data_IF_674930882347
#
_entry.id   IF_674930882347
#
_cell.length_a   1.000
_cell.length_b   1.000
_cell.length_c   1.000
_cell.angle_alpha   90.00
_cell.angle_beta   90.00
_cell.angle_gamma   90.00
#
_symmetry.space_group_name_H-M   'P 1'
#
loop_
_entity.id
_entity.type
_entity.pdbx_description
1 polymer ?
#
# COMPACT_ATOMS: atom_id res chain seq x y z
N UNK A 1 -11.86 26.28 61.61
CA UNK A 1 -13.25 25.74 60.80
C UNK A 1 -12.13 25.19 59.19
N UNK A 2 -12.71 24.41 58.46
CA UNK A 2 -11.51 23.97 57.62
C UNK A 2 -12.81 23.51 56.36
N UNK A 3 -12.33 23.87 55.28
CA UNK A 3 -13.28 24.82 54.10
C UNK A 3 -13.74 23.13 53.11
N UNK A 4 -14.59 23.33 52.89
CA UNK A 4 -15.54 22.26 52.48
C UNK A 4 -15.55 21.94 50.69
N UNK A 5 -14.19 22.01 49.99
CA UNK A 5 -14.36 21.43 48.63
C UNK A 5 -12.80 20.77 48.06
N UNK A 6 -11.89 20.36 49.25
CA UNK A 6 -10.98 19.45 48.59
C UNK A 6 -12.02 17.86 49.02
N UNK A 7 -12.98 17.53 47.95
CA UNK A 7 -13.07 16.16 47.40
C UNK A 7 -11.42 15.81 46.24
N UNK A 8 -11.21 15.14 47.20
CA UNK A 8 -10.30 14.38 46.98
C UNK A 8 -10.60 13.33 45.52
N UNK A 9 -10.49 13.94 44.30
CA UNK A 9 -10.51 12.87 43.52
C UNK A 9 -10.35 11.63 43.36
N UNK A 10 -10.94 10.72 44.09
CA UNK A 10 -11.06 9.21 44.23
C UNK A 10 -10.70 8.84 42.92
N UNK A 11 -9.54 8.63 42.27
CA UNK A 11 -9.17 8.32 41.23
C UNK A 11 -9.96 6.57 41.47
N UNK A 12 -10.85 6.10 40.75
CA UNK A 12 -10.85 4.59 40.81
C UNK A 12 -9.79 3.61 40.39
N UNK A 13 -8.96 3.35 41.16
CA UNK A 13 -7.61 2.70 40.85
C UNK A 13 -8.39 0.99 40.60
N UNK A 14 -9.29 0.80 39.30
CA UNK A 14 -9.75 -0.12 39.12
C UNK A 14 -8.14 -1.34 38.48
N UNK A 15 -8.05 -1.79 39.37
CA UNK A 15 -6.78 -2.74 39.22
C UNK A 15 -7.23 -3.11 37.72
N UNK A 16 -8.35 -4.03 37.78
CA UNK A 16 -9.12 -4.86 36.37
C UNK A 16 -8.46 -3.72 35.10
N UNK A 17 -8.90 -2.37 35.23
CA UNK A 17 -9.25 -1.64 33.86
C UNK A 17 -7.34 -2.04 33.85
N UNK A 18 -6.13 -1.55 34.73
CA UNK A 18 -5.00 -1.45 34.31
C UNK A 18 -4.41 -2.79 33.79
N UNK A 19 -4.70 -3.90 34.31
CA UNK A 19 -4.89 -4.98 34.06
C UNK A 19 -5.26 -5.25 32.11
N UNK A 20 -6.54 -4.98 32.05
CA UNK A 20 -7.06 -4.79 30.83
C UNK A 20 -6.16 -4.47 30.06
N UNK A 21 -5.64 -2.90 30.40
CA UNK A 21 -4.95 -2.22 29.13
C UNK A 21 -3.78 -2.64 29.28
N UNK A 22 -3.46 -3.19 30.42
CA UNK A 22 -1.49 -4.42 30.26
C UNK A 22 -1.89 -5.44 30.00
N UNK A 23 -3.29 -5.88 29.72
CA UNK A 23 -3.30 -6.97 28.71
C UNK A 23 -3.33 -6.91 27.24
N UNK A 24 -3.86 -5.90 27.19
CA UNK A 24 -3.90 -5.22 25.72
C UNK A 24 -2.87 -4.63 25.17
N UNK A 25 -2.33 -4.28 25.91
CA UNK A 25 -0.62 -3.60 25.69
C UNK A 25 0.51 -5.26 25.44
N UNK A 26 0.17 -6.19 26.13
CA UNK A 26 0.89 -6.93 25.90
C UNK A 26 0.55 -8.21 25.00
N UNK A 27 -0.84 -7.56 24.13
CA UNK A 27 -1.21 -8.39 23.41
C UNK A 27 -0.73 -7.88 22.36
N UNK A 28 -1.13 -6.44 21.93
CA UNK A 28 -0.11 -5.65 21.18
C UNK A 28 1.45 -5.57 20.77
N UNK A 29 1.80 -5.89 22.07
CA UNK A 29 3.27 -6.02 21.84
C UNK A 29 4.06 -7.23 21.59
N UNK A 30 2.78 -8.48 22.04
CA UNK A 30 3.38 -9.88 21.91
C UNK A 30 3.09 -10.25 20.62
N UNK A 31 2.27 -9.62 19.82
CA UNK A 31 1.67 -9.38 18.30
C UNK A 31 2.81 -8.62 17.57
N UNK A 32 3.45 -7.69 18.11
CA UNK A 32 4.77 -6.41 17.35
C UNK A 32 3.81 -6.27 16.71
N UNK A 33 4.73 -5.61 14.93
CA UNK A 33 4.52 -5.97 13.74
C UNK A 33 4.00 -7.32 13.46
N UNK A 34 2.88 -7.64 13.34
CA UNK A 34 2.69 -9.21 12.62
C UNK A 34 3.54 -9.78 11.86
N UNK A 35 3.63 -11.03 12.44
CA UNK A 35 4.90 -12.05 11.37
C UNK A 35 4.40 -11.40 9.84
N UNK A 36 2.54 -11.59 9.69
CA UNK A 36 2.09 -10.76 8.27
C UNK A 36 2.51 -9.58 7.80
N UNK A 37 2.83 -8.53 8.45
CA UNK A 37 3.02 -7.32 8.22
C UNK A 37 4.29 -7.29 8.04
N UNK A 38 5.58 -8.39 8.37
CA UNK A 38 6.89 -8.30 7.66
C UNK A 38 6.52 -8.94 6.05
N UNK A 39 5.64 -9.28 6.02
CA UNK A 39 5.83 -10.21 4.31
C UNK A 39 5.86 -9.85 3.32
N UNK A 40 6.83 -9.93 2.33
CA UNK A 40 6.95 -9.76 0.72
C UNK A 40 5.46 -9.29 -0.12
N UNK A 41 4.74 -9.91 0.17
CA UNK A 41 3.02 -10.00 0.07
C UNK A 41 2.71 -8.43 0.25
N UNK A 42 2.21 -8.37 1.83
CA UNK A 42 1.65 -6.84 2.05
C UNK A 42 2.60 -6.05 1.93
N UNK A 43 4.50 -5.68 2.10
CA UNK A 43 4.87 -4.71 1.37
C UNK A 43 4.55 -4.30 0.00
N UNK A 44 4.43 -5.42 -1.07
CA UNK A 44 4.39 -5.19 -2.47
C UNK A 44 2.83 -4.53 -2.57
N UNK A 45 1.75 -4.62 -1.81
CA UNK A 45 0.85 -4.01 -1.70
C UNK A 45 1.03 -2.74 -1.48
N UNK A 46 1.75 -2.61 0.03
CA UNK A 46 2.03 -1.54 0.58
C UNK A 46 2.48 0.00 -0.06
N UNK A 47 3.74 -0.85 -0.86
CA UNK A 47 4.50 -0.19 -2.22
C UNK A 47 3.57 0.70 -3.01
N UNK A 48 2.44 -0.67 -3.41
CA UNK A 48 1.98 -0.08 -4.78
C UNK A 48 0.99 0.95 -4.31
N UNK A 49 -0.30 0.93 -3.18
CA UNK A 49 -0.78 2.08 -2.31
C UNK A 49 0.11 3.53 -2.29
N UNK A 50 1.45 3.26 -1.52
CA UNK A 50 2.05 4.71 -1.86
C UNK A 50 2.36 5.06 -3.28
N UNK A 51 3.06 4.37 -4.18
CA UNK A 51 3.18 4.88 -5.32
C UNK A 51 1.80 5.52 -6.16
N UNK A 52 0.72 4.78 -6.14
CA UNK A 52 -0.58 5.14 -6.64
C UNK A 52 -0.66 6.75 -6.49
N UNK A 53 -0.86 6.89 -4.63
CA UNK A 53 -0.77 8.06 -4.01
C UNK A 53 -0.01 8.94 -4.31
N UNK A 54 1.10 8.86 -4.06
CA UNK A 54 2.08 9.55 -4.67
C UNK A 54 2.29 10.10 -5.97
N UNK A 55 1.32 9.56 -7.25
CA UNK A 55 1.19 9.90 -8.40
C UNK A 55 -0.02 10.74 -8.55
N UNK A 56 -1.21 10.40 -7.28
CA UNK A 56 -2.20 11.70 -7.66
C UNK A 56 -2.16 12.91 -7.71
N UNK A 57 -2.26 13.82 -8.76
CA UNK A 57 -2.43 15.01 -9.29
C UNK A 57 -3.77 15.61 -8.12
N UNK A 58 -3.42 16.59 -7.41
CA UNK A 58 -4.35 17.33 -6.84
C UNK A 58 -4.65 18.48 -7.77
N UNK A 59 -6.07 18.69 -8.03
CA UNK A 59 -7.01 19.60 -9.04
C UNK A 59 -7.68 20.29 -8.27
N UNK A 60 -8.17 21.53 -8.64
CA UNK A 60 -9.24 22.45 -8.44
C UNK A 60 -9.03 22.98 -6.55
N UNK A 61 -7.82 23.10 -6.92
CA UNK A 61 -7.40 23.09 -5.30
C UNK A 61 -6.80 24.94 -5.03
N UNK A 62 -7.18 25.27 -3.75
CA UNK A 62 -6.31 26.96 -3.29
C UNK A 62 -4.87 26.43 -3.15
N UNK A 63 -4.30 27.44 -3.72
CA UNK A 63 -2.82 27.21 -4.23
C UNK A 63 -1.55 26.71 -2.69
N UNK A 64 -2.70 27.10 -1.72
CA UNK A 64 -1.89 26.82 -0.42
C UNK A 64 -2.19 25.72 -0.01
N UNK A 65 -3.55 25.29 -0.34
CA UNK A 65 -3.66 24.14 -0.16
C UNK A 65 -2.98 22.90 -0.81
N UNK A 66 -2.92 23.49 -2.08
CA UNK A 66 -2.02 22.50 -3.36
C UNK A 66 -0.48 22.09 -2.54
N UNK A 67 -0.03 22.94 -2.37
CA UNK A 67 1.52 23.01 -1.93
C UNK A 67 1.63 22.50 -0.95
N UNK A 68 0.50 22.41 0.15
CA UNK A 68 0.36 21.87 1.13
C UNK A 68 0.88 20.10 1.50
N UNK A 69 -0.17 19.77 0.37
CA UNK A 69 -0.34 18.11 -0.08
C UNK A 69 0.53 17.60 -0.89
N UNK A 70 1.85 17.14 -0.61
CA UNK A 70 2.85 16.66 -1.19
C UNK A 70 2.70 14.98 -1.88
N UNK A 71 3.22 14.74 -2.92
CA UNK A 71 3.23 13.41 -2.97
C UNK A 71 4.00 12.15 -2.03
N UNK A 72 4.78 12.84 -0.92
CA UNK A 72 5.41 12.10 0.12
C UNK A 72 3.96 12.18 0.85
N UNK A 73 3.33 12.91 1.37
CA UNK A 73 2.34 13.02 2.35
C UNK A 73 1.19 11.77 1.93
N UNK A 74 0.84 12.32 0.21
CA UNK A 74 -0.29 11.14 0.06
C UNK A 74 0.59 9.61 -0.23
N UNK A 75 1.62 9.39 -0.24
CA UNK A 75 2.77 8.09 -0.18
C UNK A 75 1.90 7.68 0.87
N UNK A 76 2.58 8.41 2.41
CA UNK A 76 2.41 8.31 3.49
C UNK A 76 0.72 7.73 4.08
N UNK A 77 -0.54 8.33 3.76
CA UNK A 77 -1.44 8.22 3.79
C UNK A 77 -1.93 6.66 2.55
N UNK A 78 -1.35 6.99 1.61
CA UNK A 78 -1.91 5.73 0.99
C UNK A 78 -1.26 4.12 1.39
N UNK A 79 -0.22 4.34 2.16
CA UNK A 79 0.72 3.10 2.87
C UNK A 79 -0.03 2.98 4.12
N UNK A 80 -0.45 3.83 4.75
CA UNK A 80 -1.03 3.62 6.16
C UNK A 80 -2.25 3.22 6.46
N UNK A 81 -3.75 3.95 5.26
CA UNK A 81 -4.77 3.35 4.93
C UNK A 81 -4.65 2.24 4.67
N UNK A 82 -3.45 1.27 4.23
CA UNK A 82 -3.54 0.02 4.00
C UNK A 82 -3.34 -0.94 5.07
N UNK A 83 -2.41 -0.06 5.62
CA UNK A 83 -1.70 -1.21 7.07
C UNK A 83 -2.27 -1.24 7.67
N UNK A 84 -2.76 -0.16 8.74
CA UNK A 84 -3.70 0.62 9.93
C UNK A 84 -4.93 0.64 9.55
N UNK A 85 -5.45 1.33 8.29
CA UNK A 85 -6.74 1.27 8.00
C UNK A 85 -7.29 2.80 8.41
N UNK A 86 -6.48 3.56 8.83
CA UNK A 86 -6.39 4.91 8.98
C UNK A 86 -5.09 5.75 8.79
N UNK A 87 -5.03 6.99 8.88
CA UNK A 87 -3.91 7.78 8.69
C UNK A 87 -4.12 8.82 9.53
N UNK A 88 -3.65 9.98 10.73
CA UNK A 88 -3.91 10.72 11.21
C UNK A 88 -2.84 11.95 10.84
N UNK A 89 -3.67 13.24 10.68
CA UNK A 89 -2.23 14.93 10.05
C UNK A 89 -2.60 15.50 11.38
N UNK A 90 -2.06 16.09 11.36
CA UNK A 90 -2.06 17.77 12.54
C UNK A 90 -2.08 18.70 11.29
N UNK A 91 -2.81 19.67 11.35
CA UNK A 91 -2.62 20.86 10.25
C UNK A 91 -2.24 21.58 11.49
N UNK A 92 -1.21 22.34 10.76
CA UNK A 92 -0.31 23.34 11.16
C UNK A 92 -0.22 24.67 10.18
N UNK A 93 -0.28 25.36 10.74
CA UNK A 93 0.41 26.47 9.73
C UNK A 93 1.56 27.32 10.54
N UNK A 94 3.00 27.30 9.34
CA UNK A 94 3.90 27.89 9.62
C UNK A 94 4.54 28.84 8.54
N UNK A 95 4.53 29.68 9.37
CA UNK A 95 4.73 31.31 8.56
C UNK A 95 4.37 31.83 7.37
N UNK A 96 2.67 31.57 8.01
CA UNK A 96 1.31 31.67 6.83
C UNK A 96 1.72 30.85 5.98
N UNK A 97 2.12 29.45 6.00
CA UNK A 97 2.20 28.40 4.43
C UNK A 97 1.46 27.36 5.73
N UNK A 98 0.41 26.29 5.21
CA UNK A 98 -0.26 25.60 5.86
C UNK A 98 1.12 24.17 5.78
N UNK A 99 0.79 23.26 6.79
CA UNK A 99 1.55 22.69 6.76
C UNK A 99 1.31 20.59 7.59
N UNK A 100 0.98 19.96 7.02
CA UNK A 100 0.78 18.83 7.10
C UNK A 100 1.84 17.93 8.26
N UNK A 101 1.21 17.46 9.94
CA UNK A 101 2.83 16.73 9.94
C UNK A 101 1.62 15.54 10.43
N UNK A 102 2.24 14.25 9.81
CA UNK A 102 1.95 12.35 10.49
C UNK A 102 1.97 12.44 11.86
N UNK A 103 0.91 12.20 12.45
CA UNK A 103 1.30 11.34 13.60
C UNK A 103 1.38 10.55 13.68
N UNK A 104 2.66 9.94 14.42
CA UNK A 104 2.94 8.55 14.83
C UNK A 104 1.99 7.48 15.84
N UNK A 105 1.53 7.89 16.59
CA UNK A 105 -0.19 7.10 17.23
C UNK A 105 -0.69 8.31 17.60
N UNK A 106 -2.07 8.11 17.85
CA UNK A 106 -3.37 8.73 18.04
C UNK A 106 -4.44 8.25 19.18
N UNK A 107 -4.96 8.85 19.63
CA UNK A 107 -6.32 8.35 20.85
C UNK A 107 -6.91 9.45 20.35
N UNK A 108 -8.48 9.20 20.06
CA UNK A 108 -9.31 9.57 20.04
C UNK A 108 -10.54 9.75 20.91
N UNK A 109 -11.16 10.68 22.00
CA UNK A 109 -11.87 10.74 22.87
C UNK A 109 -12.60 11.47 22.30
N UNK A 110 -14.34 11.65 22.83
CA UNK A 110 -15.28 12.20 22.26
C UNK A 110 -16.62 11.43 22.84
N UNK A 111 -17.68 12.08 22.20
CA UNK A 111 -19.18 11.74 22.68
C UNK A 111 -19.28 10.86 20.89
N UNK A 112 -20.42 10.68 20.55
CA UNK A 112 -21.15 9.71 19.30
C UNK A 112 -20.80 11.16 18.29
N UNK A 113 -20.98 12.24 18.28
CA UNK A 113 -21.08 13.14 17.40
C UNK A 113 -19.54 13.67 16.99
N UNK A 114 -19.21 13.64 15.47
CA UNK A 114 -17.73 13.42 15.25
C UNK A 114 -17.24 15.45 15.48
N UNK A 115 -17.72 15.98 15.69
CA UNK A 115 -17.08 17.38 16.43
C UNK A 115 -17.20 17.22 17.15
N UNK A 116 -17.55 16.70 18.45
CA UNK A 116 -17.44 16.43 19.45
C UNK A 116 -15.86 15.81 19.96
N UNK A 117 -15.23 15.29 19.05
CA UNK A 117 -13.94 14.47 19.37
C UNK A 117 -12.81 15.71 19.39
N UNK A 118 -11.80 14.96 20.15
CA UNK A 118 -10.91 15.39 20.61
C UNK A 118 -9.57 14.60 20.37
N UNK A 119 -8.28 14.57 19.78
CA UNK A 119 -7.16 13.89 19.34
C UNK A 119 -6.00 13.82 20.47
N UNK A 120 -5.75 13.07 20.88
CA UNK A 120 -4.11 12.84 21.33
C UNK A 120 -3.13 12.24 20.34
N UNK A 121 -2.52 13.39 20.36
CA UNK A 121 -1.86 13.14 18.93
C UNK A 121 -0.02 12.79 19.52
N UNK A 122 0.54 12.05 18.95
CA UNK A 122 2.06 12.05 19.50
C UNK A 122 2.48 12.41 17.88
N UNK A 123 3.94 13.09 18.08
CA UNK A 123 4.19 13.69 16.93
C UNK A 123 5.76 13.29 17.10
N UNK A 124 6.50 12.52 16.47
CA UNK A 124 7.99 12.10 16.37
C UNK A 124 8.71 12.97 15.83
N UNK A 125 9.54 13.56 16.12
CA UNK A 125 10.54 14.14 15.15
C UNK A 125 12.02 13.60 15.25
N UNK A 126 13.37 13.78 14.82
CA UNK A 126 14.39 13.34 15.08
C UNK A 126 14.97 13.23 16.05
N UNK A 127 14.78 14.22 17.25
CA UNK A 127 14.94 14.01 18.56
C UNK A 127 14.29 13.98 19.75
N UNK A 128 13.45 14.86 19.29
CA UNK A 128 12.11 14.68 20.56
C UNK A 128 10.72 14.09 19.72
N UNK A 129 10.00 13.57 20.53
CA UNK A 129 8.63 13.00 20.53
C UNK A 129 7.64 13.72 21.01
N UNK A 130 7.11 14.58 20.78
CA UNK A 130 6.02 15.46 21.77
C UNK A 130 4.43 14.62 21.45
N UNK A 131 3.67 14.92 22.84
CA UNK A 131 2.29 14.77 22.95
C UNK A 131 1.59 15.97 22.97
N UNK A 132 0.30 16.37 22.11
CA UNK A 132 -0.57 17.17 22.00
C UNK A 132 -1.62 16.35 21.84
N UNK A 133 -2.75 17.45 22.59
CA UNK A 133 -4.03 17.21 23.28
C UNK A 133 -4.75 18.63 21.51
N UNK A 134 -5.37 18.36 20.80
CA UNK A 134 -6.12 18.87 19.63
C UNK A 134 -7.53 18.54 19.64
N UNK A 135 -8.57 19.53 19.08
CA UNK A 135 -9.68 19.39 18.87
C UNK A 135 -9.43 18.77 17.38
N UNK A 136 -11.11 18.43 17.29
CA UNK A 136 -11.06 17.03 15.66
C UNK A 136 -10.71 18.45 14.62
N UNK A 137 -11.11 19.51 14.96
CA UNK A 137 -10.70 20.46 14.04
C UNK A 137 -9.37 20.67 13.21
N UNK A 138 -8.76 20.63 14.64
CA UNK A 138 -7.14 20.63 13.69
C UNK A 138 -6.60 19.51 13.39
N UNK A 139 -7.28 18.49 12.88
CA UNK A 139 -6.65 17.35 12.50
C UNK A 139 -7.37 16.73 11.65
N UNK A 140 -6.74 16.02 10.62
CA UNK A 140 -7.37 15.47 9.37
C UNK A 140 -7.13 13.99 9.89
N UNK A 141 -8.20 13.15 10.14
CA UNK A 141 -8.17 11.65 10.21
C UNK A 141 -8.85 11.23 8.90
N UNK A 142 -8.33 10.58 7.99
CA UNK A 142 -8.05 9.80 7.14
C UNK A 142 -8.28 8.40 7.34
N UNK A 143 -10.16 7.66 7.36
CA UNK A 143 -10.38 6.30 7.83
C UNK A 143 -10.85 5.35 6.71
N UNK A 144 -10.69 4.35 6.51
CA UNK A 144 -11.03 3.06 5.62
C UNK A 144 -11.52 1.91 6.07
N UNK A 145 -12.49 1.69 5.62
CA UNK A 145 -13.06 0.07 6.11
C UNK A 145 -13.72 0.59 7.75
N UNK A 146 -14.50 1.39 7.76
CA UNK A 146 -14.76 1.51 9.48
C UNK A 146 -15.39 0.72 9.53
N UNK A 147 -15.54 0.12 11.04
CA UNK A 147 -16.28 -0.97 12.08
C UNK A 147 -17.76 0.09 12.46
N UNK A 148 -18.59 -0.49 11.96
CA UNK A 148 -19.91 0.12 12.60
C UNK A 148 -20.04 0.38 14.26
N UNK A 149 -19.35 -0.52 14.89
CA UNK A 149 -19.33 -0.14 16.01
C UNK A 149 -18.72 0.61 16.57
N UNK A 150 -17.31 0.71 16.05
CA UNK A 150 -16.34 1.92 16.30
C UNK A 150 -15.70 2.71 15.05
N UNK A 151 -16.89 3.59 14.48
CA UNK A 151 -16.83 4.78 13.59
C UNK A 151 -15.81 5.75 13.43
N UNK A 152 -14.94 5.88 14.54
CA UNK A 152 -13.43 6.64 14.87
C UNK A 152 -12.28 5.60 14.64
N UNK A 153 -12.65 4.21 14.40
CA UNK A 153 -10.94 3.64 13.87
C UNK A 153 -11.50 3.55 12.34
N UNK A 154 -10.60 3.12 11.83
CA UNK A 154 -10.05 1.94 10.42
C UNK A 154 -9.52 0.58 10.51
N UNK A 155 -10.35 -0.01 9.68
CA UNK A 155 -10.27 -1.65 10.29
C UNK A 155 -9.13 -1.80 8.62
N UNK A 156 -7.84 -2.39 8.79
CA UNK A 156 -6.82 -2.51 7.75
C UNK A 156 -7.00 -3.90 7.24
N UNK A 157 -7.14 -4.26 5.68
CA UNK A 157 -7.79 -5.41 5.65
C UNK A 157 -6.91 -6.41 5.95
N UNK A 158 -5.67 -6.56 6.23
CA UNK A 158 -5.06 -7.44 6.96
C UNK A 158 -5.81 -8.13 8.19
N UNK A 159 -6.66 -7.33 8.88
CA UNK A 159 -7.56 -7.67 10.11
C UNK A 159 -8.34 -7.87 9.58
N UNK A 160 -9.14 -7.95 8.36
CA UNK A 160 -10.55 -8.74 8.06
C UNK A 160 -10.14 -10.14 7.07
N UNK A 161 -8.46 -10.12 6.69
CA UNK A 161 -8.45 -11.51 6.34
C UNK A 161 -6.91 -12.49 7.16
N UNK A 162 -7.16 -11.74 8.72
CA UNK A 162 -6.31 -12.19 10.00
C UNK A 162 -5.94 -13.91 9.90
N UNK A 163 -6.82 -15.07 9.71
CA UNK A 163 -6.27 -16.40 9.54
C UNK A 163 -5.25 -16.28 8.18
N UNK A 164 -5.68 -15.45 7.26
CA UNK A 164 -4.66 -15.68 5.99
C UNK A 164 -3.52 -15.28 6.35
N UNK A 165 -3.98 -14.43 6.69
CA UNK A 165 -2.41 -13.16 6.82
C UNK A 165 -1.49 -13.93 8.00
N UNK A 166 -2.40 -15.15 8.88
CA UNK A 166 -1.34 -16.00 10.45
C UNK A 166 -0.85 -17.19 9.45
N UNK A 167 -1.74 -17.40 8.56
CA UNK A 167 -1.11 -18.35 7.56
C UNK A 167 0.01 -18.34 6.70
N UNK A 168 0.24 -17.22 6.13
CA UNK A 168 0.87 -16.63 5.41
C UNK A 168 2.72 -16.71 6.49
N UNK A 169 1.67 -16.04 7.19
CA UNK A 169 3.59 -15.76 8.39
C UNK A 169 3.68 -17.26 8.69
N UNK A 170 3.00 -18.14 9.41
CA UNK A 170 3.78 -19.29 9.92
C UNK A 170 4.16 -19.57 8.96
N UNK A 171 3.84 -20.19 7.53
CA UNK A 171 4.21 -20.52 6.27
C UNK A 171 5.47 -19.87 6.15
N UNK A 172 5.75 -18.88 6.17
CA UNK A 172 7.38 -17.62 5.59
C UNK A 172 7.92 -18.38 6.38
N UNK A 173 7.71 -17.89 8.16
CA UNK A 173 8.57 -18.68 9.27
C UNK A 173 8.90 -20.24 9.15
N UNK A 174 8.44 -20.78 8.87
CA UNK A 174 8.62 -22.23 8.62
C UNK A 174 9.12 -22.35 7.65
N UNK A 175 9.74 -22.14 5.86
CA UNK A 175 10.42 -22.38 5.90
C UNK A 175 11.98 -21.33 5.67
N UNK A 176 11.38 -20.08 6.31
CA UNK A 176 12.69 -19.17 6.51
C UNK A 176 13.70 -20.30 7.66
N UNK A 177 13.19 -21.01 8.39
CA UNK A 177 13.91 -22.13 9.82
C UNK A 177 14.26 -23.07 8.98
N UNK A 178 13.71 -23.80 8.29
CA UNK A 178 13.75 -24.70 7.04
C UNK A 178 15.14 -24.80 6.50
N UNK A 179 15.22 -23.47 5.67
CA UNK A 179 15.94 -23.01 4.72
C UNK A 179 17.90 -22.73 5.57
N UNK A 180 17.37 -22.52 7.03
CA UNK A 180 19.08 -22.10 7.71
C UNK A 180 19.46 -23.50 8.33
N UNK A 181 18.47 -24.87 7.64
CA UNK A 181 19.36 -25.78 8.09
C UNK A 181 20.56 -26.21 7.21
N UNK A 182 21.44 -27.17 7.83
CA UNK A 182 22.39 -27.16 6.91
C UNK A 182 21.98 -28.38 5.65
N UNK A 183 22.77 -28.79 4.51
CA UNK A 183 22.12 -29.15 3.25
C UNK A 183 23.81 -29.75 2.98
N UNK A 184 23.19 -31.05 2.44
CA UNK A 184 24.38 -31.37 2.28
C UNK A 184 24.06 -32.95 1.89
N UNK A 185 25.30 -33.54 1.40
CA UNK A 185 25.20 -35.46 1.30
C UNK A 185 25.92 -36.04 2.00
N UNK A 186 25.53 -37.01 2.31
CA UNK A 186 26.04 -38.44 3.31
C UNK A 186 26.81 -39.26 2.34
N UNK A 187 28.04 -39.24 2.77
CA UNK A 187 28.98 -39.79 1.66
C UNK A 187 29.56 -40.94 2.72
N UNK A 188 30.08 -42.05 2.12
CA UNK A 188 30.62 -43.22 2.86
C UNK A 188 31.97 -42.83 2.73
N UNK A 189 32.72 -42.42 4.17
CA UNK A 189 34.22 -42.31 3.93
C UNK A 189 35.01 -44.01 3.45
N UNK A 190 35.50 -43.77 3.09
CA UNK A 190 37.06 -45.07 2.55
C UNK A 190 38.10 -44.74 3.77
N UNK A 191 37.96 -44.09 4.44
CA UNK A 191 39.06 -43.64 5.44
C UNK A 191 39.18 -44.24 6.89
N UNK A 192 39.93 -44.62 7.20
CA UNK A 192 39.50 -44.97 8.86
C UNK A 192 39.57 -44.01 9.86
N UNK A 193 39.10 -44.22 11.28
CA UNK A 193 38.37 -43.86 12.43
C UNK A 193 39.04 -42.29 12.54
N UNK A 194 39.70 -41.38 11.59
CA UNK A 194 39.52 -40.24 11.14
C UNK A 194 39.97 -39.96 9.82
N UNK A 195 39.02 -38.94 8.90
CA UNK A 195 39.30 -38.69 7.84
C UNK A 195 40.00 -37.40 7.80
N UNK A 196 40.99 -37.62 7.17
CA UNK A 196 41.72 -36.15 6.74
C UNK A 196 41.38 -35.33 6.02
N UNK A 197 41.32 -33.38 6.05
CA UNK A 197 40.40 -33.06 4.76
C UNK A 197 41.11 -33.65 3.24
N UNK A 198 42.53 -33.77 2.98
CA UNK A 198 42.79 -34.35 1.71
C UNK A 198 41.95 -35.84 1.56
N UNK A 199 41.67 -36.31 2.59
CA UNK A 199 40.93 -37.85 1.96
C UNK A 199 39.81 -37.64 1.91
N UNK A 200 39.17 -36.43 2.52
CA UNK A 200 37.61 -36.13 1.90
C UNK A 200 37.58 -35.44 0.57
N UNK A 201 38.66 -34.89 0.39
CA UNK A 201 38.42 -34.10 -0.46
C UNK A 201 39.13 -34.84 -2.40
N UNK A 202 39.47 -36.15 -2.02
CA UNK A 202 39.67 -37.44 -3.10
C UNK A 202 38.03 -38.11 -3.52
N UNK A 203 37.98 -38.24 -2.19
CA UNK A 203 36.31 -39.25 -2.35
C UNK A 203 35.44 -38.02 -2.95
N UNK A 204 35.18 -36.72 -2.63
CA UNK A 204 34.77 -35.69 -3.03
C UNK A 204 34.63 -35.87 -4.87
N UNK A 205 36.48 -35.47 -5.08
CA UNK A 205 36.44 -35.83 -6.79
C UNK A 205 36.30 -37.02 -7.63
N UNK A 206 35.93 -37.89 -6.73
CA UNK A 206 35.78 -39.04 -7.75
C UNK A 206 34.33 -39.15 -7.71
N UNK A 207 33.15 -38.04 -7.71
CA UNK A 207 31.92 -38.15 -7.64
C UNK A 207 31.66 -37.04 -8.16
N UNK A 208 30.42 -36.80 -8.76
CA UNK A 208 30.28 -35.96 -10.25
C UNK A 208 30.58 -34.30 -9.54
N UNK A 209 30.54 -33.50 -10.30
CA UNK A 209 30.99 -31.85 -10.04
C UNK A 209 29.39 -31.05 -9.31
N UNK A 210 28.24 -32.17 -9.23
CA UNK A 210 27.08 -31.71 -9.13
C UNK A 210 27.02 -31.82 -7.44
N UNK A 211 27.68 -32.85 -7.15
CA UNK A 211 27.73 -33.31 -5.83
C UNK A 211 28.60 -32.24 -4.58
N UNK A 212 29.64 -32.02 -5.28
CA UNK A 212 30.43 -31.29 -4.97
C UNK A 212 30.43 -29.58 -4.45
N UNK A 213 28.89 -29.16 -4.50
CA UNK A 213 28.70 -27.64 -3.74
C UNK A 213 28.17 -28.19 -2.62
N UNK A 214 27.43 -28.75 -2.06
CA UNK A 214 27.30 -29.11 -0.58
C UNK A 214 28.00 -29.77 0.38
N UNK A 215 27.53 -29.63 1.39
CA UNK A 215 28.59 -29.80 2.80
C UNK A 215 28.88 -31.38 2.63
N UNK A 216 29.79 -31.65 3.69
CA UNK A 216 29.74 -33.26 3.69
C UNK A 216 30.25 -33.57 5.09
N UNK A 217 28.95 -34.67 5.19
CA UNK A 217 29.94 -35.53 6.34
C UNK A 217 29.93 -37.12 6.10
N UNK A 218 31.50 -37.24 6.23
CA UNK A 218 31.53 -38.42 6.21
C UNK A 218 31.40 -39.44 7.00
N UNK A 219 30.45 -40.92 6.79
CA UNK A 219 30.53 -41.47 8.16
C UNK A 219 31.33 -42.49 7.95
N UNK A 220 31.70 -43.31 8.75
CA UNK A 220 32.42 -44.68 8.54
C UNK A 220 31.31 -45.64 9.28
N UNK A 221 30.77 -46.46 7.90
CA UNK A 221 30.54 -47.73 8.45
C UNK A 221 31.32 -49.04 8.77
N UNK A 222 30.83 -49.87 9.79
CA UNK A 222 31.79 -50.61 10.40
C UNK A 222 31.51 -52.34 10.24
N UNK A 223 30.69 -52.05 8.82
CA UNK A 223 30.61 -53.32 8.14
C UNK A 223 31.04 -53.57 6.96
N UNK A 224 32.58 -54.34 7.20
CA UNK A 224 33.54 -53.86 5.38
C UNK A 224 33.10 -54.95 4.14
N UNK A 225 31.78 -55.12 4.25
CA UNK A 225 31.46 -55.98 3.16
C UNK A 225 30.73 -55.01 1.70
N UNK A 226 31.71 -55.00 1.21
CA UNK A 226 31.48 -54.51 -0.27
C UNK A 226 30.52 -52.96 -0.32
N UNK A 227 30.58 -51.82 -0.43
CA UNK A 227 29.11 -50.78 0.01
C UNK A 227 29.62 -50.04 -1.46
N UNK A 228 30.45 -50.45 -2.74
CA UNK A 228 30.43 -49.68 -3.95
C UNK A 228 29.83 -49.91 -4.97
N UNK A 229 28.64 -51.14 -5.19
CA UNK A 229 27.87 -51.53 -5.89
C UNK A 229 26.55 -50.61 -6.08
N UNK A 230 26.02 -50.58 -4.54
CA UNK A 230 24.55 -49.98 -4.77
C UNK A 230 24.68 -48.68 -3.41
N UNK A 231 25.27 -47.81 -3.05
CA UNK A 231 25.83 -47.30 -2.44
C UNK A 231 25.17 -45.84 -3.37
N UNK A 232 23.76 -45.42 -2.98
CA UNK A 232 23.18 -43.98 -3.69
C UNK A 232 23.78 -42.83 -2.52
N UNK A 233 23.61 -41.63 -3.11
CA UNK A 233 24.11 -40.35 -2.21
C UNK A 233 22.61 -39.68 -1.62
N UNK A 234 22.81 -40.04 -0.35
CA UNK A 234 21.11 -39.77 0.46
C UNK A 234 21.44 -38.60 0.86
N UNK A 235 20.87 -37.73 0.38
CA UNK A 235 20.94 -35.36 0.85
C UNK A 235 20.02 -35.75 2.04
N UNK A 236 20.74 -34.78 2.80
CA UNK A 236 20.04 -34.51 3.99
C UNK A 236 20.17 -32.69 3.93
N UNK A 237 19.20 -32.15 4.69
CA UNK A 237 18.64 -31.37 4.39
C UNK A 237 17.47 -30.68 4.48
N UNK A 238 17.29 -29.44 4.08
CA UNK A 238 15.71 -29.02 3.74
C UNK A 238 15.06 -29.13 2.76
N UNK A 239 14.30 -29.76 3.17
CA UNK A 239 13.41 -29.96 1.65
C UNK A 239 11.87 -30.02 2.21
N UNK A 240 11.51 -28.58 1.54
CA UNK A 240 10.37 -27.99 1.88
C UNK A 240 9.17 -28.82 1.38
N UNK A 241 8.67 -29.20 2.01
CA UNK A 241 7.00 -30.05 1.99
C UNK A 241 6.45 -29.23 0.54
N UNK A 242 6.43 -29.58 -0.64
CA UNK A 242 5.49 -28.92 -1.49
C UNK A 242 4.62 -29.00 -1.64
N UNK A 243 3.45 -29.29 -0.42
CA UNK A 243 2.28 -28.94 -0.34
C UNK A 243 2.36 -27.47 0.75
N UNK A 244 3.38 -27.31 1.75
CA UNK A 244 3.86 -26.03 2.22
C UNK A 244 4.22 -24.73 1.20
N UNK A 245 5.19 -24.98 0.26
CA UNK A 245 5.18 -23.94 -0.59
C UNK A 245 3.69 -24.03 -1.44
N UNK A 246 2.65 -24.40 -1.91
CA UNK A 246 1.66 -23.88 -2.66
C UNK A 246 0.89 -23.57 -1.54
N UNK A 247 1.03 -24.02 -0.75
CA UNK A 247 0.20 -23.24 0.72
C UNK A 247 0.41 -21.74 0.99
N UNK A 248 1.49 -21.05 0.70
CA UNK A 248 2.34 -19.93 1.15
C UNK A 248 2.32 -19.11 -0.30
N UNK A 249 2.12 -19.85 -1.51
CA UNK A 249 1.83 -19.21 -3.03
C UNK A 249 0.38 -18.96 -2.86
N UNK A 250 -0.38 -19.56 -2.53
CA UNK A 250 -1.76 -19.54 -2.65
C UNK A 250 -2.26 -18.25 -1.43
N UNK A 251 -1.65 -18.60 0.45
CA UNK A 251 -1.60 -17.35 1.06
C UNK A 251 -1.20 -15.82 0.68
N UNK A 252 -0.05 -16.01 0.04
CA UNK A 252 0.36 -14.56 -0.39
C UNK A 252 -0.49 -14.05 -1.44
N UNK A 253 -0.83 -14.75 -2.63
CA UNK A 253 -2.05 -14.52 -3.65
C UNK A 253 -3.82 -13.80 -2.90
N UNK A 254 -3.84 -14.65 -1.78
CA UNK A 254 -4.93 -14.42 -1.40
C UNK A 254 -5.18 -13.29 -0.33
N UNK A 255 -3.86 -12.43 0.21
CA UNK A 255 -3.39 -11.79 1.21
C UNK A 255 -3.58 -10.42 0.14
N UNK A 256 -2.89 -10.74 -1.64
CA UNK A 256 -3.18 -9.56 -2.57
C UNK A 256 -4.21 -9.31 -2.40
N UNK A 257 -5.64 -10.15 -2.46
CA UNK A 257 -6.80 -10.03 -3.16
C UNK A 257 -7.23 -9.47 -2.34
N UNK A 258 -6.94 -9.75 -0.55
CA UNK A 258 -7.73 -9.16 -0.06
C UNK A 258 -7.17 -7.64 0.55
N UNK A 259 -5.96 -7.29 -0.21
CA UNK A 259 -5.73 -5.89 0.04
C UNK A 259 -6.18 -5.03 -1.43
N UNK A 260 -7.19 -5.70 -2.20
CA UNK A 260 -7.35 -5.07 -3.13
C UNK A 260 -6.45 -5.49 -4.24
N UNK A 261 -5.05 -5.77 -4.25
CA UNK A 261 -4.48 -5.96 -5.25
C UNK A 261 -4.42 -7.30 -6.41
N UNK A 262 -4.72 -7.44 -6.99
CA UNK A 262 -5.02 -7.97 -8.66
C UNK A 262 -3.67 -8.94 -8.34
N UNK A 263 -3.87 -10.18 -8.51
CA UNK A 263 -2.86 -11.06 -8.64
C UNK A 263 -1.84 -11.14 -9.01
N UNK A 264 -2.59 -11.32 -10.49
CA UNK A 264 -2.00 -10.86 -12.21
C UNK A 264 -0.88 -9.58 -12.56
N UNK A 265 -1.01 -8.54 -11.26
CA UNK A 265 0.17 -7.44 -11.13
C UNK A 265 1.60 -8.11 -10.35
N UNK A 266 1.65 -8.91 -10.19
CA UNK A 266 2.77 -9.78 -9.39
C UNK A 266 3.81 -11.10 -9.95
N UNK A 267 2.50 -11.81 -10.83
CA UNK A 267 2.24 -12.90 -11.01
C UNK A 267 3.57 -12.79 -12.20
N UNK A 268 4.54 -13.64 -12.41
CA UNK A 268 5.62 -13.68 -14.13
C UNK A 268 5.11 -13.94 -15.41
N UNK A 269 3.87 -14.78 -15.05
CA UNK A 269 3.14 -15.29 -16.55
C UNK A 269 1.71 -13.82 -17.25
N UNK A 270 1.83 -13.07 -16.13
CA UNK A 270 0.74 -12.39 -16.84
C UNK A 270 1.35 -11.49 -18.43
N UNK A 271 -0.06 -11.24 -19.42
CA UNK A 271 0.13 -10.65 -20.53
C UNK A 271 0.30 -9.20 -20.02
N UNK A 272 1.27 -8.27 -21.00
CA UNK A 272 1.27 -6.58 -21.10
C UNK A 272 -0.01 -6.41 -20.73
N UNK A 273 -1.38 -6.80 -21.85
CA UNK A 273 -2.64 -6.47 -21.57
C UNK A 273 -3.46 -6.56 -21.02
N UNK A 274 -3.31 -8.23 -19.94
CA UNK A 274 -3.67 -8.39 -18.85
C UNK A 274 -3.48 -7.15 -17.57
N UNK A 275 -2.06 -7.07 -17.57
CA UNK A 275 -1.46 -6.22 -16.69
C UNK A 275 -2.37 -4.91 -16.30
N UNK A 276 -1.91 -4.27 -17.90
CA UNK A 276 -2.56 -2.80 -18.04
C UNK A 276 -4.14 -3.00 -17.28
N UNK A 277 -5.51 -4.14 -17.93
CA UNK A 277 -6.32 -4.20 -17.94
C UNK A 277 -6.82 -4.37 -16.06
N UNK A 278 -5.49 -4.88 -15.17
CA UNK A 278 -5.64 -5.48 -14.10
C UNK A 278 -5.07 -4.19 -13.19
N UNK A 279 -4.49 -3.36 -13.68
CA UNK A 279 -3.97 -1.98 -12.80
C UNK A 279 -5.22 -0.68 -13.45
N UNK A 280 -5.78 -0.75 -13.96
CA UNK A 280 -7.12 -0.19 -14.44
C UNK A 280 -8.20 -0.58 -13.42
N UNK A 281 -8.30 -1.66 -13.33
CA UNK A 281 -9.67 -2.38 -12.73
C UNK A 281 -9.12 -2.26 -11.23
N UNK A 282 -7.71 -2.67 -10.71
CA UNK A 282 -7.18 -1.89 -9.36
C UNK A 282 -7.77 -0.64 -8.77
N UNK A 283 -7.18 0.38 -10.19
CA UNK A 283 -7.25 1.76 -9.87
C UNK A 283 -8.59 2.49 -9.34
N UNK A 284 -9.83 2.03 -10.03
CA UNK A 284 -10.86 2.17 -10.13
C UNK A 284 -11.66 1.90 -9.34
N UNK A 285 -11.53 -0.03 -8.93
CA UNK A 285 -12.24 -0.78 -8.49
C UNK A 285 -11.32 0.04 -6.94
N UNK A 286 -10.62 -0.15 -6.37
CA UNK A 286 -9.82 0.28 -5.22
C UNK A 286 -9.40 1.58 -4.81
N UNK A 287 -8.51 1.80 -5.67
CA UNK A 287 -7.39 3.34 -5.21
C UNK A 287 -8.76 4.37 -4.98
N UNK A 288 -9.20 4.70 -6.47
CA UNK A 288 -9.79 6.15 -6.18
C UNK A 288 -10.88 5.89 -5.52
N UNK A 289 -12.02 4.66 -4.89
CA UNK A 289 -12.84 4.92 -3.79
C UNK A 289 -11.88 5.66 -2.72
N UNK A 290 -10.90 4.88 -2.44
CA UNK A 290 -10.54 5.32 -1.37
C UNK A 290 -10.23 6.99 -1.17
N UNK A 291 -9.12 7.35 -2.14
CA UNK A 291 -9.14 8.79 -2.63
C UNK A 291 -10.36 9.60 -2.24
N UNK A 292 -11.13 9.27 -2.80
CA UNK A 292 -12.50 9.78 -3.05
C UNK A 292 -12.63 10.16 -1.35
N UNK A 293 -12.64 9.29 -0.05
CA UNK A 293 -12.90 9.10 1.10
C UNK A 293 -11.58 10.30 1.53
N UNK A 294 -10.35 10.28 0.91
CA UNK A 294 -9.60 11.30 1.46
C UNK A 294 -9.92 12.84 1.12
N UNK A 295 -10.08 12.71 -0.10
CA UNK A 295 -10.67 13.95 -0.75
C UNK A 295 -12.30 14.45 0.25
N UNK A 296 -13.52 13.27 1.08
CA UNK A 296 -13.79 14.30 1.55
C UNK A 296 -13.37 14.96 2.75
N UNK A 297 -12.50 14.45 3.28
CA UNK A 297 -11.92 14.78 4.72
C UNK A 297 -11.13 16.10 4.40
N UNK A 298 -9.96 16.13 3.69
CA UNK A 298 -9.30 17.27 3.02
C UNK A 298 -10.60 18.19 2.59
N UNK A 299 -11.52 18.05 1.86
CA UNK A 299 -12.69 19.15 1.53
C UNK A 299 -12.82 20.12 2.59
N UNK A 300 -13.40 18.83 3.37
CA UNK A 300 -14.24 19.93 4.76
C UNK A 300 -13.28 20.34 5.68
N UNK A 301 -11.70 20.01 6.06
CA UNK A 301 -11.21 20.22 7.25
C UNK A 301 -10.46 21.57 6.55
N UNK A 302 -9.77 21.43 5.11
CA UNK A 302 -8.58 22.78 4.41
C UNK A 302 -10.00 23.60 3.72
N UNK A 303 -11.29 23.89 4.09
CA UNK A 303 -12.09 24.37 3.61
C UNK A 303 -11.71 24.71 1.73
N UNK A 304 -11.69 23.38 1.40
CA UNK A 304 -11.03 23.40 -0.24
C UNK A 304 -12.42 22.60 -1.34
N UNK A 305 -13.44 23.49 -1.09
CA UNK A 305 -14.64 22.27 -1.74
C UNK A 305 -14.35 21.77 -2.88
N UNK A 306 -13.93 22.02 -4.16
CA UNK A 306 -13.41 21.82 -5.10
C UNK A 306 -12.29 20.61 -5.54
N UNK A 307 -11.72 20.78 -4.28
CA UNK A 307 -10.21 19.89 -4.31
C UNK A 307 -10.43 18.03 -4.71
N UNK A 308 -9.25 18.21 -5.91
CA UNK A 308 -9.91 16.46 -6.44
C UNK A 308 -8.56 16.24 -6.52
N UNK A 309 -8.42 14.69 -6.22
CA UNK A 309 -7.17 13.61 -6.70
C UNK A 309 -7.31 12.82 -7.90
N UNK A 310 -7.12 13.51 -8.76
CA UNK A 310 -7.05 12.99 -10.49
C UNK A 310 -5.76 11.66 -10.20
N UNK A 311 -6.47 10.29 -10.83
CA UNK A 311 -5.31 9.83 -11.47
C UNK A 311 -4.75 9.57 -12.71
N UNK A 312 -5.54 10.73 -13.21
CA UNK A 312 -5.21 10.37 -15.01
C UNK A 312 -3.56 10.27 -15.74
N UNK A 313 -2.64 10.83 -14.99
CA UNK A 313 -1.50 10.96 -15.30
C UNK A 313 -0.66 9.16 -15.59
N UNK A 314 -1.63 8.50 -14.41
CA UNK A 314 -0.91 7.15 -14.31
C UNK A 314 -1.84 6.54 -15.92
N UNK A 315 -2.92 6.90 -16.49
CA UNK A 315 -3.24 6.38 -17.86
C UNK A 315 -2.60 7.29 -19.28
N UNK A 316 -1.68 8.02 -18.79
CA UNK A 316 -0.46 8.54 -20.37
C UNK A 316 -0.29 7.24 -20.46
N UNK A 317 0.00 6.11 -20.26
CA UNK A 317 0.39 4.91 -21.00
C UNK A 317 -1.20 4.01 -21.81
N UNK A 318 -2.16 4.75 -21.31
CA UNK A 318 -3.49 4.66 -22.20
C UNK A 318 -3.87 5.84 -23.49
N UNK A 319 -3.16 6.35 -23.84
CA UNK A 319 -3.24 7.68 -24.63
C UNK A 319 -3.80 6.52 -25.77
N UNK A 320 -2.97 5.36 -26.40
CA UNK A 320 -3.57 4.25 -27.69
C UNK A 320 -5.21 4.08 -27.31
N UNK A 321 -5.46 3.42 -26.25
CA UNK A 321 -6.73 3.31 -26.02
C UNK A 321 -7.60 4.67 -26.64
N UNK A 322 -7.37 5.24 -25.49
CA UNK A 322 -7.99 6.56 -25.40
C UNK A 322 -8.31 7.42 -27.38
N UNK A 323 -6.85 7.16 -27.75
CA UNK A 323 -6.49 7.93 -29.24
C UNK A 323 -7.84 6.58 -30.41
N UNK A 324 -8.21 5.24 -29.48
CA UNK A 324 -8.69 4.60 -30.53
C UNK A 324 -10.39 4.68 -30.52
N UNK A 325 -10.71 5.10 -29.06
CA UNK A 325 -11.84 5.26 -28.71
C UNK A 325 -12.40 6.94 -29.64
N UNK A 326 -11.29 7.70 -29.79
CA UNK A 326 -11.45 8.84 -30.81
C UNK A 326 -12.14 8.55 -32.16
N UNK A 327 -11.72 7.79 -32.50
CA UNK A 327 -11.03 7.38 -33.84
C UNK A 327 -12.58 6.63 -33.90
N UNK A 328 -13.12 5.44 -33.20
CA UNK A 328 -14.05 5.01 -33.51
C UNK A 328 -15.55 6.12 -33.39
N UNK A 329 -15.39 7.10 -32.56
CA UNK A 329 -16.18 7.72 -32.13
C UNK A 329 -16.13 8.77 -33.43
N UNK A 330 -15.37 9.34 -33.75
CA UNK A 330 -14.93 10.27 -35.33
C UNK A 330 -15.55 9.44 -36.35
N UNK A 331 -15.43 8.08 -36.83
CA UNK A 331 -15.85 7.38 -37.44
C UNK A 331 -17.52 7.04 -37.67
N UNK A 332 -17.94 7.31 -36.17
CA UNK A 332 -19.69 7.33 -36.44
C UNK A 332 -20.29 8.22 -36.22
N UNK A 333 -19.61 9.68 -36.63
CA UNK A 333 -20.22 10.55 -37.14
C UNK A 333 -20.27 11.41 -35.52
N UNK A 334 -19.56 11.15 -34.56
CA UNK A 334 -19.41 12.19 -33.54
C UNK A 334 -18.51 13.30 -33.83
N UNK A 335 -18.70 14.67 -33.52
CA UNK A 335 -17.89 15.78 -33.66
C UNK A 335 -16.58 15.54 -32.83
N UNK A 336 -15.45 16.23 -33.33
CA UNK A 336 -14.04 16.00 -33.14
C UNK A 336 -14.49 16.23 -31.44
N UNK A 337 -14.44 17.49 -30.99
CA UNK A 337 -14.62 18.31 -30.03
C UNK A 337 -14.88 17.47 -29.09
N UNK A 338 -16.44 16.65 -29.13
CA UNK A 338 -17.06 15.39 -28.30
C UNK A 338 -16.38 14.60 -27.88
N UNK A 339 -15.74 13.86 -28.99
CA UNK A 339 -14.86 12.40 -29.11
C UNK A 339 -13.82 12.99 -28.31
N UNK A 340 -12.92 14.04 -28.54
CA UNK A 340 -11.86 14.63 -27.50
C UNK A 340 -12.19 14.52 -25.81
N UNK A 341 -13.03 15.32 -25.67
CA UNK A 341 -13.70 15.34 -24.65
C UNK A 341 -14.11 14.30 -23.79
N UNK A 342 -14.55 13.51 -24.46
CA UNK A 342 -15.17 11.87 -24.41
C UNK A 342 -13.98 11.58 -23.52
N UNK A 343 -13.10 11.04 -24.71
CA UNK A 343 -11.90 10.35 -24.40
C UNK A 343 -11.05 11.35 -23.72
N UNK A 344 -11.16 12.37 -22.65
CA UNK A 344 -11.11 12.82 -22.00
C UNK A 344 -9.54 13.29 -22.57
N UNK A 345 -9.22 13.69 -23.37
CA UNK A 345 -7.83 13.97 -24.60
C UNK A 345 -7.84 16.19 -24.46
N UNK A 346 -9.29 16.45 -24.39
CA UNK A 346 -9.13 17.99 -23.73
C UNK A 346 -8.57 18.09 -22.59
N UNK A 347 -7.84 18.98 -22.24
CA UNK A 347 -6.92 19.60 -21.20
C UNK A 347 -8.40 21.42 -21.10
N UNK A 348 -8.77 21.23 -21.99
CA UNK A 348 -10.00 22.85 -22.51
C UNK A 348 -11.31 21.93 -21.79
N UNK A 349 -12.01 20.87 -21.26
CA UNK A 349 -12.97 20.53 -21.25
C UNK A 349 -13.68 20.79 -19.80
N UNK A 350 -12.99 22.23 -18.93
CA UNK A 350 -13.78 22.56 -18.44
C UNK A 350 -14.63 23.33 -18.48
N UNK A 351 -15.14 24.07 -19.78
CA UNK A 351 -16.09 25.16 -20.00
C UNK A 351 -17.02 25.04 -21.13
N UNK A 352 -18.16 23.96 -21.23
CA UNK A 352 -19.30 23.97 -22.24
C UNK A 352 -19.74 25.03 -22.31
N UNK A 353 -19.26 26.28 -22.37
CA UNK A 353 -20.19 27.74 -22.87
C UNK A 353 -19.58 28.11 -23.87
N UNK A 354 -19.90 27.80 -25.25
CA UNK A 354 -20.30 28.72 -26.43
C UNK A 354 -20.14 27.74 -27.85
N UNK A 355 -21.58 28.30 -28.12
CA UNK A 355 -21.19 27.90 -29.86
C UNK A 355 -20.58 29.05 -30.55
N UNK A 356 -19.66 28.45 -31.68
CA UNK A 356 -19.42 29.17 -32.60
C UNK A 356 -20.52 30.39 -33.39
N UNK A 357 -19.90 31.23 -33.15
CA UNK A 357 -20.09 32.74 -33.57
C UNK A 357 -20.76 31.94 -35.45
N UNK A 358 -21.62 32.91 -35.70
CA UNK A 358 -21.46 32.68 -37.36
C UNK A 358 -20.84 33.14 -38.36
N UNK A 359 -20.81 33.20 -39.03
CA UNK A 359 -19.34 33.83 -39.89
C UNK A 359 -19.49 34.80 -40.21
N UNK A 360 -19.20 35.99 -39.51
CA UNK A 360 -19.14 37.84 -39.71
C UNK A 360 -19.58 38.13 -41.47
N UNK A 361 -20.17 39.23 -41.36
CA UNK A 361 -21.26 40.30 -42.48
C UNK A 361 -19.56 40.57 -43.34
N UNK A 362 -19.92 40.12 -44.31
CA UNK A 362 -19.17 40.65 -45.27
C UNK A 362 -19.24 41.90 -46.25
N UNK A 363 -18.10 42.84 -45.56
CA UNK A 363 -18.58 44.77 -45.90
C UNK A 363 -18.73 44.79 -47.15
N UNK A 364 -20.36 45.50 -47.24
CA UNK A 364 -20.53 45.96 -48.73
C UNK A 364 -19.61 47.41 -49.26
N UNK A 365 -19.43 46.90 -50.70
CA UNK A 365 -18.90 47.91 -51.78
C UNK A 365 -19.65 49.16 -50.72
N UNK A 366 -18.49 50.34 -50.96
CA UNK A 366 -19.43 52.01 -51.17
C UNK A 366 -20.12 51.98 -52.49
N UNK A 367 -21.17 53.07 -52.06
CA UNK A 367 -21.96 52.81 -53.48
C UNK A 367 -21.32 54.99 -53.04
N UNK A 368 -20.64 55.32 -54.10
CA UNK A 368 -20.54 56.70 -53.78
C UNK A 368 -21.52 57.46 -54.40
N UNK A 369 -22.25 58.16 -54.30
CA UNK A 369 -23.50 59.38 -54.39
C UNK A 369 -22.45 60.46 -54.91
N UNK A 370 -22.72 61.25 -56.17
CA UNK A 370 -22.66 62.69 -56.02
C UNK A 370 -23.14 62.31 -57.93
N UNK A 371 -24.05 63.66 -58.48
CA UNK A 371 -24.90 64.58 -57.61
C UNK A 371 -25.55 64.94 -59.23
N UNK A 372 -26.69 65.37 -58.88
CA UNK A 372 -27.47 65.75 -60.37
C UNK A 372 -27.72 67.23 -59.29
N UNK A 373 -27.93 68.51 -59.89
CA UNK A 373 -28.87 69.39 -60.42
C UNK A 373 -27.98 70.51 -61.42
N UNK A 374 -28.85 70.93 -61.90
CA UNK A 374 -30.15 71.17 -62.16
C UNK A 374 -30.50 70.88 -64.28
#
# INVERSE_FOLDING_TARGET
MRFPWFNRETRSRDAEYTRQVEQAAIEQAMLGPSAAEATAALETCASMYARAFASATVQDAPANVADAITPDMLATVGRSLLCAGESVWRIEVMRGMLALRAACHHYVEGGPDPETWSYRLQLSGPTITRSVTLPGASVLHFRYSVDPEQPWHGIPPLQRAALTAALLGVSESYLSREGRLPSGYIVPSVAGRHPTATTTRNTTAALNESVAAGGFRAVSDRDRRQPQRHWQPIQYGPTPNPGMLGLRSDAALAVLAACGVPPSLVQPNSDGTAQRESYRRWLFGTVAPIARCVERELRDKLDAPTLRLSFDELFAADLTGRARAVHSLTQSGVPLNIALAVARLDDNAGNPESPPSPPGDVPSPSRAGGGGDP
#
